data_IF_595840963329
#
_entry.id   IF_595840963329
#
_cell.length_a   1.000
_cell.length_b   1.000
_cell.length_c   1.000
_cell.angle_alpha   90.00
_cell.angle_beta   90.00
_cell.angle_gamma   90.00
#
_symmetry.space_group_name_H-M   'P 1'
#
loop_
_entity.id
_entity.type
_entity.pdbx_description
1 polymer ?
#
# COMPACT_ATOMS: atom_id res chain seq x y z
N UNK A 1 -8.47 -38.78 -36.70
CA UNK A 1 -8.63 -37.02 -36.50
C UNK A 1 -10.69 -36.95 -36.58
N UNK A 2 -11.18 -36.10 -35.65
CA UNK A 2 -10.75 -35.28 -35.41
C UNK A 2 -11.79 -35.20 -33.36
N UNK A 3 -10.87 -34.55 -32.70
CA UNK A 3 -10.78 -34.47 -31.07
C UNK A 3 -11.47 -33.44 -30.75
N UNK A 4 -13.18 -33.25 -29.83
CA UNK A 4 -14.06 -31.96 -29.87
C UNK A 4 -13.94 -32.16 -28.48
N UNK A 5 -12.84 -31.26 -27.91
CA UNK A 5 -12.55 -31.29 -26.17
C UNK A 5 -14.24 -29.60 -25.75
N UNK A 6 -15.18 -30.47 -25.05
CA UNK A 6 -16.25 -29.44 -24.33
C UNK A 6 -15.48 -29.17 -23.28
N UNK A 7 -14.88 -28.05 -22.84
CA UNK A 7 -14.70 -27.08 -21.98
C UNK A 7 -15.64 -26.84 -21.01
N UNK A 8 -16.01 -27.29 -20.02
CA UNK A 8 -16.77 -27.20 -19.06
C UNK A 8 -16.49 -26.64 -18.23
N UNK A 9 -16.91 -24.80 -18.82
CA UNK A 9 -16.46 -23.46 -17.64
C UNK A 9 -17.18 -23.61 -16.42
N UNK A 10 -16.84 -24.06 -15.40
CA UNK A 10 -17.70 -24.27 -14.33
C UNK A 10 -17.48 -22.83 -13.73
N UNK A 11 -18.86 -22.41 -13.46
CA UNK A 11 -19.22 -20.92 -13.09
C UNK A 11 -19.01 -21.15 -11.19
N UNK A 12 -17.82 -20.04 -11.19
CA UNK A 12 -18.01 -19.73 -9.62
C UNK A 12 -18.86 -18.24 -9.16
N UNK A 13 -19.88 -18.33 -8.84
CA UNK A 13 -20.58 -17.10 -8.47
C UNK A 13 -20.19 -16.95 -6.91
N UNK A 14 -19.49 -16.29 -6.73
CA UNK A 14 -18.51 -15.95 -5.05
C UNK A 14 -19.95 -14.95 -4.71
N UNK A 15 -20.78 -16.07 -3.90
CA UNK A 15 -21.56 -14.93 -3.33
C UNK A 15 -21.16 -14.16 -1.68
N UNK A 16 -20.35 -13.11 -1.81
CA UNK A 16 -20.28 -12.96 -0.31
C UNK A 16 -21.71 -12.56 0.15
N UNK A 17 -21.64 -13.70 1.14
CA UNK A 17 -22.61 -12.22 2.52
C UNK A 17 -22.22 -11.79 2.94
N UNK A 18 -23.14 -10.47 3.05
CA UNK A 18 -22.67 -9.04 3.58
C UNK A 18 -22.59 -10.49 5.42
N UNK A 19 -21.53 -9.94 5.77
CA UNK A 19 -21.00 -10.70 7.49
C UNK A 19 -22.21 -9.46 8.09
N UNK A 20 -23.15 -9.70 8.66
CA UNK A 20 -23.86 -9.11 9.34
C UNK A 20 -22.92 -8.95 10.66
N UNK A 21 -22.90 -7.74 11.64
CA UNK A 21 -22.04 -7.30 13.34
C UNK A 21 -22.37 -8.49 13.70
N UNK A 22 -21.36 -9.52 13.83
CA UNK A 22 -21.99 -10.82 14.71
C UNK A 22 -21.62 -10.33 16.24
N UNK A 23 -22.71 -10.64 16.97
CA UNK A 23 -22.90 -10.43 17.77
C UNK A 23 -22.15 -11.29 19.19
N UNK A 24 -20.90 -11.01 19.89
CA UNK A 24 -20.31 -11.46 21.18
C UNK A 24 -20.85 -11.46 22.35
N UNK A 25 -21.16 -12.35 23.11
CA UNK A 25 -21.74 -12.24 23.99
C UNK A 25 -20.38 -11.79 25.43
N UNK A 26 -20.97 -10.39 25.54
CA UNK A 26 -20.11 -9.94 26.80
C UNK A 26 -19.59 -11.05 27.97
N UNK A 27 -18.60 -11.10 27.85
CA UNK A 27 -17.73 -12.17 28.83
C UNK A 27 -17.45 -13.40 28.14
N UNK A 28 -17.72 -13.69 26.88
CA UNK A 28 -17.44 -15.24 26.11
C UNK A 28 -16.07 -14.43 25.46
N UNK A 29 -14.64 -15.47 25.75
CA UNK A 29 -13.31 -15.55 25.27
C UNK A 29 -13.33 -15.65 23.67
N UNK A 30 -13.21 -14.87 22.77
CA UNK A 30 -12.82 -14.81 21.38
C UNK A 30 -11.82 -16.06 21.33
N UNK A 31 -12.35 -17.01 20.25
CA UNK A 31 -11.57 -18.16 20.29
C UNK A 31 -10.64 -17.10 18.49
N UNK A 32 -9.16 -17.72 18.75
CA UNK A 32 -8.41 -17.65 17.70
C UNK A 32 -8.77 -19.14 16.68
N UNK A 33 -9.15 -18.82 15.38
CA UNK A 33 -9.42 -19.81 13.94
C UNK A 33 -7.94 -20.07 13.84
N UNK A 34 -7.42 -19.37 13.25
CA UNK A 34 -5.96 -19.38 12.65
C UNK A 34 -4.65 -18.93 13.42
N UNK A 35 -3.84 -19.59 13.28
CA UNK A 35 -2.20 -19.46 13.51
C UNK A 35 -1.31 -19.84 12.83
N UNK A 36 -0.83 -18.93 12.30
CA UNK A 36 0.81 -19.61 11.62
C UNK A 36 2.05 -18.36 12.40
N UNK A 37 3.03 -19.19 12.88
CA UNK A 37 4.15 -18.53 13.22
C UNK A 37 4.86 -19.42 12.47
N UNK A 38 6.09 -18.93 11.85
CA UNK A 38 7.40 -19.60 11.14
C UNK A 38 8.21 -19.36 12.12
N UNK A 39 8.61 -18.54 13.06
CA UNK A 39 9.55 -17.95 14.03
C UNK A 39 10.53 -17.63 13.50
N UNK A 40 11.80 -17.04 13.68
CA UNK A 40 13.09 -16.41 13.41
C UNK A 40 13.96 -17.45 12.21
N UNK A 41 13.71 -17.11 11.05
CA UNK A 41 14.63 -18.03 9.98
C UNK A 41 16.46 -18.14 10.39
N UNK A 42 16.82 -18.64 9.45
CA UNK A 42 18.52 -17.77 9.61
C UNK A 42 18.76 -17.04 8.60
N UNK A 43 18.47 -16.26 8.26
CA UNK A 43 18.46 -14.91 7.25
C UNK A 43 17.91 -13.97 8.38
N UNK A 44 17.15 -14.20 9.38
CA UNK A 44 16.32 -12.98 10.11
C UNK A 44 15.28 -12.90 9.72
N UNK A 45 14.53 -13.71 8.81
CA UNK A 45 13.12 -13.33 8.29
C UNK A 45 12.14 -13.79 8.99
N UNK A 46 11.09 -13.63 9.37
CA UNK A 46 10.07 -14.41 9.84
C UNK A 46 8.95 -13.93 9.00
N UNK A 47 8.02 -14.58 9.53
CA UNK A 47 6.06 -15.03 9.07
C UNK A 47 5.27 -15.01 10.26
N UNK A 48 4.41 -14.23 9.91
CA UNK A 48 3.27 -14.23 11.77
C UNK A 48 2.21 -14.02 11.08
N UNK A 49 1.04 -14.51 11.41
CA UNK A 49 -0.21 -14.54 10.94
C UNK A 49 -1.51 -14.92 11.75
N UNK A 50 -2.92 -14.43 12.05
CA UNK A 50 -3.54 -15.16 12.83
C UNK A 50 -4.98 -14.45 12.20
N UNK A 51 -5.88 -15.64 12.56
CA UNK A 51 -7.56 -15.17 12.44
C UNK A 51 -8.09 -15.38 13.64
N UNK A 52 -9.00 -14.26 14.18
CA UNK A 52 -10.03 -14.37 15.45
C UNK A 52 -11.29 -15.35 14.54
N UNK A 53 -12.18 -15.49 15.62
CA UNK A 53 -13.54 -15.76 15.19
C UNK A 53 -14.53 -14.19 15.13
N UNK A 54 -13.58 -13.27 15.14
CA UNK A 54 -14.61 -12.35 15.47
C UNK A 54 -14.15 -11.07 13.86
N UNK A 55 -13.38 -12.04 13.10
CA UNK A 55 -12.80 -11.65 12.19
C UNK A 55 -11.52 -10.36 12.05
N UNK A 56 -10.86 -10.10 13.09
CA UNK A 56 -9.82 -9.67 13.27
C UNK A 56 -9.13 -10.62 12.94
N UNK A 57 -7.95 -10.38 11.77
CA UNK A 57 -7.34 -10.52 11.05
C UNK A 57 -5.97 -10.00 10.88
N UNK A 58 -4.37 -10.51 10.96
CA UNK A 58 -3.87 -9.80 10.99
C UNK A 58 -2.96 -10.63 10.13
N UNK A 59 -1.48 -10.31 9.46
CA UNK A 59 -0.79 -11.27 8.64
C UNK A 59 0.86 -9.84 8.26
N UNK A 60 1.91 -10.31 9.24
CA UNK A 60 2.99 -9.88 8.92
C UNK A 60 4.55 -10.58 8.67
N UNK A 61 5.53 -9.79 7.71
CA UNK A 61 6.86 -10.58 7.29
C UNK A 61 7.27 -9.44 7.51
N UNK A 62 8.46 -10.07 8.07
CA UNK A 62 9.96 -9.09 8.20
C UNK A 62 11.31 -9.28 7.42
N UNK A 63 11.95 -9.02 7.26
CA UNK A 63 13.15 -9.07 6.81
C UNK A 63 14.27 -8.12 6.73
N UNK A 64 15.35 -8.48 6.11
CA UNK A 64 16.63 -8.03 6.65
C UNK A 64 17.07 -7.33 4.65
N UNK A 65 16.98 -5.70 4.74
CA UNK A 65 17.23 -5.23 3.49
C UNK A 65 18.11 -4.27 3.55
N UNK A 66 19.67 -4.85 2.54
CA UNK A 66 20.21 -3.91 2.24
C UNK A 66 19.92 -2.76 1.91
N UNK A 67 20.43 -1.98 2.66
CA UNK A 67 20.50 -0.16 1.68
C UNK A 67 21.46 0.28 1.06
N UNK A 68 21.36 0.85 -0.12
CA UNK A 68 22.29 1.74 -0.57
C UNK A 68 23.46 2.62 0.54
N UNK A 69 24.30 2.07 0.42
CA UNK A 69 25.52 3.14 1.34
C UNK A 69 24.74 3.06 2.93
N UNK A 70 24.87 2.22 3.45
CA UNK A 70 24.71 2.07 4.80
C UNK A 70 25.70 0.69 4.89
N UNK A 71 26.39 0.18 5.68
CA UNK A 71 26.89 -0.98 6.07
C UNK A 71 26.41 -2.23 6.66
N UNK A 72 25.32 -1.65 7.41
CA UNK A 72 24.70 -2.43 8.05
C UNK A 72 23.18 -2.48 7.41
N UNK A 73 22.54 -3.90 7.10
CA UNK A 73 20.87 -4.15 6.58
C UNK A 73 20.16 -3.67 7.42
N UNK A 74 19.36 -3.39 7.33
CA UNK A 74 17.76 -2.39 7.76
C UNK A 74 16.65 -3.93 8.20
N UNK A 75 16.27 -3.35 9.10
CA UNK A 75 14.80 -4.38 9.31
C UNK A 75 13.95 -4.01 8.03
N UNK A 76 12.99 -4.38 7.49
CA UNK A 76 11.84 -4.15 6.69
C UNK A 76 10.98 -5.23 7.38
N UNK A 77 9.76 -4.26 7.67
CA UNK A 77 8.81 -5.23 7.78
C UNK A 77 7.06 -4.84 7.63
N UNK A 78 6.25 -5.69 6.49
CA UNK A 78 5.11 -5.50 5.85
C UNK A 78 4.64 -6.37 6.18
N UNK A 79 3.15 -5.79 6.15
CA UNK A 79 1.95 -6.46 6.71
C UNK A 79 0.12 -5.90 6.53
N UNK A 80 -0.29 -6.79 7.05
CA UNK A 80 -1.96 -6.10 6.72
C UNK A 80 -2.75 -6.56 8.07
N UNK A 81 -3.28 -5.49 8.64
CA UNK A 81 -4.51 -5.65 9.69
C UNK A 81 -5.58 -5.51 9.25
N UNK A 82 -7.11 -6.70 9.46
CA UNK A 82 -8.38 -6.32 8.87
C UNK A 82 -9.41 -6.75 10.45
N UNK A 83 -10.13 -5.96 10.52
CA UNK A 83 -11.20 -5.68 11.37
C UNK A 83 -12.36 -5.04 11.44
N UNK A 84 -13.61 -6.25 12.10
CA UNK A 84 -14.78 -4.58 11.78
C UNK A 84 -15.40 -3.70 12.61
N UNK A 85 -15.21 -2.35 12.15
CA UNK A 85 -15.85 -1.32 13.03
C UNK A 85 -17.52 -1.34 13.65
N UNK A 86 -17.08 -0.20 14.32
CA UNK A 86 -18.40 -0.24 14.95
C UNK A 86 -19.61 -0.23 14.46
N UNK A 87 -19.36 0.49 12.62
CA UNK A 87 -20.57 0.64 12.12
C UNK A 87 -20.92 -0.55 11.05
N UNK A 88 -20.01 -1.63 11.57
CA UNK A 88 -20.19 -2.57 10.63
C UNK A 88 -19.42 -2.63 9.13
N UNK A 89 -18.73 -1.54 8.92
CA UNK A 89 -17.55 -1.65 7.56
C UNK A 89 -16.49 -2.65 7.88
N UNK A 90 -15.99 -2.85 7.01
CA UNK A 90 -14.70 -4.18 6.82
C UNK A 90 -13.69 -2.38 7.31
N UNK A 91 -12.60 -2.61 8.00
CA UNK A 91 -11.54 -1.95 7.95
C UNK A 91 -10.47 -2.88 7.59
N UNK A 92 -9.77 -2.25 6.73
CA UNK A 92 -8.27 -2.83 6.05
C UNK A 92 -7.52 -2.02 6.24
N UNK A 93 -5.98 -2.16 7.04
CA UNK A 93 -4.82 -1.54 6.77
C UNK A 93 -3.36 -2.38 6.31
N UNK A 94 -3.20 -2.02 5.33
CA UNK A 94 -1.53 -2.82 4.68
C UNK A 94 -0.36 -1.55 5.16
N UNK A 95 0.36 -1.86 5.68
CA UNK A 95 1.62 -1.35 6.04
C UNK A 95 2.98 -1.68 5.41
N UNK A 96 4.08 -1.08 5.38
CA UNK A 96 5.54 -1.04 5.94
C UNK A 96 5.51 -0.51 6.07
N UNK A 97 6.68 -0.66 7.31
CA UNK A 97 7.81 -0.42 8.39
C UNK A 97 9.39 -0.64 7.59
N UNK A 98 9.83 0.81 7.41
CA UNK A 98 11.40 0.37 6.97
C UNK A 98 12.23 1.93 7.45
N UNK A 99 13.47 1.99 6.55
CA UNK A 99 14.40 2.95 6.98
C UNK A 99 13.05 4.34 6.83
N UNK A 100 12.52 4.68 6.24
CA UNK A 100 11.88 5.76 6.12
C UNK A 100 10.39 5.83 7.14
N UNK A 101 10.28 4.57 8.20
CA UNK A 101 9.53 4.96 9.34
C UNK A 101 8.37 3.90 8.72
N UNK A 102 7.40 4.29 9.63
CA UNK A 102 5.80 3.54 9.48
C UNK A 102 5.02 4.53 8.12
N UNK A 103 4.30 3.45 6.72
CA UNK A 103 4.02 4.04 6.27
C UNK A 103 2.55 3.55 5.99
N UNK A 104 1.36 3.66 6.47
CA UNK A 104 0.47 3.08 6.38
C UNK A 104 -0.53 3.08 5.17
N UNK A 105 -0.80 1.93 4.60
CA UNK A 105 -2.40 2.50 3.65
C UNK A 105 -3.88 1.84 3.80
N UNK A 106 -4.62 2.59 3.76
CA UNK A 106 -6.02 2.15 4.19
C UNK A 106 -7.01 3.59 4.05
N UNK A 107 -8.17 2.65 3.54
CA UNK A 107 -9.47 4.04 2.78
C UNK A 107 -9.86 4.80 4.32
N UNK A 108 -9.76 4.43 5.10
CA UNK A 108 -10.18 4.87 6.52
C UNK A 108 -8.79 6.15 7.15
N UNK A 109 -7.61 6.14 6.45
CA UNK A 109 -6.67 7.04 6.85
C UNK A 109 -6.78 8.73 6.34
N UNK A 110 -6.69 9.45 7.18
CA UNK A 110 -6.66 10.82 6.65
C UNK A 110 -6.23 11.05 5.68
N UNK A 111 -7.01 11.71 4.20
CA UNK A 111 -5.85 12.27 3.38
C UNK A 111 -5.22 13.10 3.01
N UNK A 112 -4.43 14.11 2.41
CA UNK A 112 -4.25 15.60 2.71
C UNK A 112 -4.88 15.87 1.36
N UNK A 113 -5.62 17.01 1.89
CA UNK A 113 -6.33 17.81 1.39
C UNK A 113 -6.29 18.50 -0.46
N UNK A 114 -7.39 18.22 -1.28
CA UNK A 114 -7.05 18.43 -2.53
C UNK A 114 -6.37 19.67 -2.91
N UNK A 115 -5.24 19.40 -3.75
CA UNK A 115 -4.91 20.73 -4.21
C UNK A 115 -5.50 21.48 -4.69
N UNK A 116 -5.21 22.89 -4.40
CA UNK A 116 -6.10 24.12 -4.82
C UNK A 116 -5.93 24.05 -6.03
N UNK A 117 -7.26 25.09 -6.57
CA UNK A 117 -7.60 24.90 -8.25
C UNK A 117 -6.44 26.09 -9.30
N UNK A 118 -6.05 27.10 -8.39
CA UNK A 118 -5.22 27.56 -9.00
C UNK A 118 -4.23 27.14 -9.32
N UNK A 119 -3.64 26.66 -8.15
CA UNK A 119 -2.15 25.27 -8.40
C UNK A 119 -2.39 24.88 -9.64
N UNK A 120 -3.42 24.06 -9.69
CA UNK A 120 -3.70 23.16 -11.28
C UNK A 120 -3.72 23.77 -12.25
N UNK A 121 -4.45 25.35 -12.28
CA UNK A 121 -4.41 25.78 -13.74
C UNK A 121 -3.03 26.48 -13.77
N UNK A 122 -2.42 26.62 -12.58
CA UNK A 122 -1.08 26.93 -12.91
C UNK A 122 0.13 26.25 -13.74
N UNK A 123 -0.22 24.98 -13.19
CA UNK A 123 0.23 23.73 -13.70
C UNK A 123 0.12 23.49 -14.91
N UNK A 124 -1.13 23.09 -15.17
CA UNK A 124 -2.06 23.17 -16.68
C UNK A 124 -1.40 24.41 -17.47
N UNK A 125 -0.83 25.47 -17.19
CA UNK A 125 -0.98 26.62 -17.95
C UNK A 125 0.66 26.34 -18.12
N UNK A 126 1.64 26.44 -16.92
CA UNK A 126 3.12 25.92 -17.42
C UNK A 126 3.19 24.43 -18.33
N UNK A 127 2.94 23.87 -18.13
CA UNK A 127 2.54 22.08 -19.39
C UNK A 127 2.29 22.62 -20.50
N UNK A 128 1.24 23.35 -20.86
CA UNK A 128 1.11 24.29 -22.38
C UNK A 128 1.40 25.36 -22.88
N UNK A 129 2.44 25.70 -21.84
CA UNK A 129 3.43 26.68 -22.52
C UNK A 129 5.27 26.58 -21.75
N UNK A 130 6.11 25.15 -22.05
CA UNK A 130 7.44 25.16 -21.88
C UNK A 130 7.75 26.45 -22.47
N UNK A 131 8.87 26.75 -21.47
CA UNK A 131 10.18 27.67 -22.29
C UNK A 131 10.52 27.10 -23.43
N UNK A 132 10.76 28.03 -24.74
CA UNK A 132 11.74 28.00 -25.08
C UNK A 132 13.00 28.41 -25.29
N UNK A 133 13.65 27.02 -25.45
CA UNK A 133 15.12 27.40 -25.04
C UNK A 133 15.71 28.64 -25.87
N UNK A 134 15.82 29.74 -25.49
CA UNK A 134 16.18 30.77 -26.28
C UNK A 134 17.88 30.67 -26.03
N UNK A 135 18.66 30.07 -26.93
CA UNK A 135 19.68 30.21 -26.73
C UNK A 135 20.10 31.65 -27.19
N UNK A 136 20.62 32.32 -26.84
CA UNK A 136 20.93 34.40 -26.68
C UNK A 136 21.88 33.99 -27.54
N UNK A 137 22.78 34.18 -28.51
CA UNK A 137 23.83 34.67 -29.11
C UNK A 137 24.64 35.66 -28.38
N UNK A 138 25.58 35.26 -27.25
CA UNK A 138 26.21 36.42 -27.00
C UNK A 138 27.03 37.40 -28.04
N UNK A 139 25.97 38.25 -28.24
CA UNK A 139 26.38 39.20 -29.60
C UNK A 139 27.19 40.56 -28.89
N UNK A 140 28.71 40.00 -29.47
CA UNK A 140 29.74 40.84 -29.09
C UNK A 140 29.18 42.38 -29.44
N UNK A 141 29.19 43.51 -27.95
CA UNK A 141 28.56 44.82 -28.33
C UNK A 141 29.97 45.64 -27.44
N UNK A 142 31.05 45.20 -28.29
CA UNK A 142 32.14 46.07 -27.42
C UNK A 142 33.49 46.42 -28.57
N UNK A 143 32.20 47.03 -29.57
CA UNK A 143 33.23 47.96 -30.10
C UNK A 143 33.00 48.97 -30.92
N UNK A 144 32.42 50.33 -30.10
CA UNK A 144 31.90 51.79 -30.89
C UNK A 144 32.18 52.60 -29.70
N UNK A 145 33.27 52.86 -28.58
CA UNK A 145 33.65 54.14 -28.16
C UNK A 145 35.07 54.52 -28.71
N UNK A 146 34.61 55.66 -29.60
CA UNK A 146 35.96 56.72 -30.45
C UNK A 146 37.10 57.14 -29.26
#
# INVERSE_FOLDING_TARGET
MKLFLISAAFFAIAAALPAGPVQYKENEPIPILKLENEGVQADGSYRFSFETANGIAQEEQGSLKQIANSPEPSNQVQGQVRYTADDGSQIVLSYIADENGFQPQGDHLPTSPPIPEAILRALEYNAAHPEEDEQKPYGKQQQRFQ
#
